data_IF_794005142981
#
_entry.id   IF_794005142981
#
_cell.length_a   1.000
_cell.length_b   1.000
_cell.length_c   1.000
_cell.angle_alpha   90.00
_cell.angle_beta   90.00
_cell.angle_gamma   90.00
#
_symmetry.space_group_name_H-M   'P 1'
#
loop_
_entity.id
_entity.type
_entity.pdbx_description
1 polymer ?
#
# COMPACT_ATOMS: atom_id res chain seq x y z
N UNK A 1 -17.06 43.18 16.01
CA UNK A 1 -15.66 43.44 16.31
C UNK A 1 -14.79 43.24 15.28
N UNK A 2 -14.91 43.99 14.40
CA UNK A 2 -13.83 43.73 13.10
C UNK A 2 -12.23 44.00 13.45
N UNK A 3 -11.50 42.27 13.65
CA UNK A 3 -10.36 42.73 13.79
C UNK A 3 -9.53 43.37 12.57
N UNK A 4 -9.13 44.29 12.74
CA UNK A 4 -8.20 45.11 11.90
C UNK A 4 -6.75 44.88 11.62
N UNK A 5 -6.25 43.72 11.51
CA UNK A 5 -4.44 43.55 11.50
C UNK A 5 -4.33 44.83 10.74
N UNK A 6 -3.14 45.33 11.48
CA UNK A 6 -2.21 46.61 10.77
C UNK A 6 -1.32 45.88 10.05
N UNK A 7 -1.05 46.40 8.52
CA UNK A 7 -0.32 45.90 7.33
C UNK A 7 0.68 45.04 7.44
N UNK A 8 1.49 45.20 8.46
CA UNK A 8 2.77 44.57 8.93
C UNK A 8 2.39 42.87 9.08
N UNK A 9 0.98 42.69 10.31
CA UNK A 9 1.00 41.57 10.34
C UNK A 9 0.45 40.70 9.13
N UNK A 10 -0.70 41.91 8.60
CA UNK A 10 -0.82 40.58 7.30
C UNK A 10 -0.05 40.67 6.21
N UNK A 11 0.90 41.11 6.22
CA UNK A 11 2.78 40.82 5.38
C UNK A 11 3.44 39.46 6.00
N UNK A 12 3.24 39.51 7.81
CA UNK A 12 3.63 38.53 8.33
C UNK A 12 3.10 37.09 8.32
N UNK A 13 2.14 37.56 8.10
CA UNK A 13 1.00 36.16 8.35
C UNK A 13 1.31 35.26 6.71
N UNK A 14 0.87 36.20 5.55
CA UNK A 14 1.34 35.83 4.00
C UNK A 14 2.73 35.00 4.17
N UNK A 15 3.84 35.44 4.42
CA UNK A 15 5.19 35.31 4.77
C UNK A 15 5.20 33.89 4.83
N UNK A 16 4.62 33.43 6.16
CA UNK A 16 4.41 32.15 7.14
C UNK A 16 3.40 31.62 6.40
N UNK A 17 2.86 31.61 5.75
CA UNK A 17 1.85 30.86 5.22
C UNK A 17 2.49 30.12 3.57
N UNK A 18 3.40 31.14 2.98
CA UNK A 18 4.10 31.09 2.03
C UNK A 18 5.27 30.11 2.18
N UNK A 19 6.13 30.02 3.34
CA UNK A 19 6.85 28.96 3.77
C UNK A 19 6.12 27.74 4.07
N UNK A 20 5.10 27.54 4.91
CA UNK A 20 4.44 26.41 5.21
C UNK A 20 3.99 25.76 3.60
N UNK A 21 3.48 26.37 2.80
CA UNK A 21 2.93 26.08 1.60
C UNK A 21 3.94 25.81 0.91
N UNK A 22 5.46 26.26 0.70
CA UNK A 22 6.63 26.07 0.13
C UNK A 22 7.28 25.03 1.06
N UNK A 23 7.11 23.96 2.07
CA UNK A 23 7.99 23.26 2.91
C UNK A 23 7.10 22.03 3.07
N UNK A 24 5.79 22.37 2.78
CA UNK A 24 4.89 21.06 1.98
C UNK A 24 5.44 20.51 0.90
N UNK A 25 6.43 20.26 0.64
CA UNK A 25 7.52 20.50 -0.70
C UNK A 25 6.42 19.35 -1.69
N UNK A 26 6.59 19.59 -2.59
CA UNK A 26 5.97 18.47 -3.54
C UNK A 26 6.68 17.36 -3.63
N UNK A 27 6.26 15.95 -3.03
CA UNK A 27 6.77 15.00 -2.94
C UNK A 27 6.38 14.64 -4.46
N UNK A 28 7.85 14.90 -4.87
CA UNK A 28 9.33 13.98 -5.79
C UNK A 28 7.89 12.53 -5.94
N UNK A 29 6.90 11.78 -6.60
CA UNK A 29 6.95 10.62 -6.34
C UNK A 29 8.50 9.67 -6.80
N UNK A 30 9.00 9.51 -5.45
CA UNK A 30 10.08 8.66 -6.46
C UNK A 30 9.53 7.88 -7.35
N UNK A 31 10.43 7.66 -8.77
CA UNK A 31 9.88 6.87 -9.69
C UNK A 31 9.72 5.60 -9.46
N UNK A 32 8.50 5.34 -9.43
CA UNK A 32 8.41 3.86 -8.60
C UNK A 32 9.28 3.07 -8.62
N UNK A 33 10.17 2.07 -7.44
CA UNK A 33 11.18 1.51 -7.58
C UNK A 33 10.05 0.31 -8.28
N UNK A 34 10.91 -0.23 -9.53
CA UNK A 34 10.49 -1.39 -10.13
C UNK A 34 9.84 -2.60 -9.37
N UNK A 35 9.19 -3.09 -9.33
CA UNK A 35 8.82 -4.02 -8.09
C UNK A 35 9.21 -5.78 -8.49
N UNK A 36 10.40 -6.24 -7.80
CA UNK A 36 11.09 -7.21 -8.22
C UNK A 36 10.00 -8.28 -6.98
N UNK A 37 9.74 -9.25 -7.43
CA UNK A 37 8.97 -10.30 -6.64
C UNK A 37 9.15 -11.51 -6.91
N UNK A 38 8.95 -12.30 -6.05
CA UNK A 38 8.87 -13.98 -5.93
C UNK A 38 7.71 -14.63 -5.53
N UNK A 39 7.52 -15.56 -5.96
CA UNK A 39 6.35 -16.64 -5.97
C UNK A 39 6.49 -17.67 -5.34
N UNK A 40 5.68 -18.30 -4.86
CA UNK A 40 5.89 -19.69 -3.88
C UNK A 40 7.34 -19.42 -2.56
N UNK A 41 7.15 -18.40 -1.83
CA UNK A 41 7.50 -17.37 -0.81
C UNK A 41 7.59 -18.62 0.56
N UNK A 42 6.89 -19.20 0.87
CA UNK A 42 6.88 -20.62 2.48
C UNK A 42 6.00 -19.66 2.63
N UNK A 43 6.17 -19.00 4.11
CA UNK A 43 6.09 -18.66 5.11
C UNK A 43 5.88 -17.52 5.52
N UNK A 44 4.87 -16.63 5.91
CA UNK A 44 5.34 -15.00 6.47
C UNK A 44 6.81 -15.01 6.96
N UNK A 45 7.05 -16.05 7.72
CA UNK A 45 8.64 -16.03 8.40
C UNK A 45 9.50 -15.65 7.60
N UNK A 46 9.67 -15.78 6.43
CA UNK A 46 10.41 -15.50 5.39
C UNK A 46 10.58 -14.19 4.64
N UNK A 47 9.31 -13.33 5.40
CA UNK A 47 8.88 -12.06 4.45
C UNK A 47 10.68 -11.22 4.62
N UNK A 48 11.19 -11.36 6.20
CA UNK A 48 12.38 -9.94 6.66
C UNK A 48 13.43 -10.73 5.62
N UNK A 49 13.83 -12.17 5.43
CA UNK A 49 15.05 -12.56 4.60
C UNK A 49 14.37 -12.29 2.99
N UNK A 50 13.56 -12.46 2.37
CA UNK A 50 13.15 -11.43 1.24
C UNK A 50 13.46 -10.23 0.81
N UNK A 51 13.05 -9.34 2.09
CA UNK A 51 12.78 -7.74 2.00
C UNK A 51 14.51 -7.42 1.93
N UNK A 52 14.98 -8.28 2.79
CA UNK A 52 16.53 -7.84 2.78
C UNK A 52 17.45 -8.12 1.71
N UNK A 53 16.60 -9.40 1.05
CA UNK A 53 17.33 -9.78 -0.56
C UNK A 53 17.38 -8.63 -1.77
N UNK A 54 16.66 -7.57 -1.10
CA UNK A 54 16.25 -6.49 -2.49
C UNK A 54 14.45 -6.92 -2.66
N UNK A 55 14.45 -7.59 -2.43
CA UNK A 55 12.76 -8.51 -3.37
C UNK A 55 11.67 -7.06 -2.66
N UNK A 56 10.54 -6.74 -3.63
CA UNK A 56 9.72 -5.87 -2.86
C UNK A 56 8.15 -6.47 -2.69
N UNK A 57 8.33 -7.36 -3.71
CA UNK A 57 7.42 -8.08 -3.65
C UNK A 57 6.83 -9.36 -3.59
N UNK A 58 5.44 -9.99 -3.19
CA UNK A 58 5.45 -11.65 -3.47
C UNK A 58 4.10 -11.89 -3.84
N UNK A 59 3.47 -13.06 -4.24
CA UNK A 59 2.54 -13.73 -4.55
C UNK A 59 2.10 -14.36 -3.08
N UNK A 60 0.63 -14.16 -2.25
CA UNK A 60 0.68 -14.74 -0.85
C UNK A 60 -0.52 -15.09 -1.24
N UNK A 61 -0.90 -15.38 -0.16
CA UNK A 61 -2.69 -15.30 0.52
C UNK A 61 -3.01 -13.91 1.21
N UNK A 62 -4.46 -13.58 0.81
CA UNK A 62 -5.39 -12.56 0.86
C UNK A 62 -5.30 -13.24 3.09
N UNK A 63 -4.53 -13.18 4.07
CA UNK A 63 -5.19 -13.11 5.47
C UNK A 63 -4.18 -12.11 6.20
N UNK A 64 -4.42 -11.80 7.08
CA UNK A 64 -4.71 -10.75 7.74
C UNK A 64 -2.69 -10.85 8.27
N UNK A 65 -2.66 -12.10 9.08
CA UNK A 65 -1.29 -12.23 9.68
C UNK A 65 -0.52 -12.16 8.60
N UNK A 66 -0.48 -12.69 7.50
CA UNK A 66 0.48 -12.38 6.43
C UNK A 66 0.82 -10.95 5.78
N UNK A 67 -0.41 -10.59 5.66
CA UNK A 67 -0.41 -9.05 4.84
C UNK A 67 0.10 -7.99 6.43
N UNK A 68 -0.10 -8.42 7.42
CA UNK A 68 0.35 -7.38 8.36
C UNK A 68 1.76 -7.53 8.52
N UNK A 69 2.34 -8.77 8.86
CA UNK A 69 3.86 -9.19 8.43
C UNK A 69 4.44 -8.73 7.08
N UNK A 70 3.84 -8.60 5.78
CA UNK A 70 4.49 -8.13 4.73
C UNK A 70 4.24 -6.83 4.69
N UNK A 71 3.50 -5.82 5.61
CA UNK A 71 3.51 -4.61 5.51
C UNK A 71 4.93 -3.69 6.34
N UNK A 72 5.05 -4.95 8.02
CA UNK A 72 5.78 -4.45 8.71
C UNK A 72 7.48 -4.87 8.34
N UNK A 73 7.44 -5.24 6.68
CA UNK A 73 8.42 -6.09 6.29
C UNK A 73 8.84 -4.42 4.79
N UNK A 74 7.74 -4.04 4.62
CA UNK A 74 7.64 -2.63 3.54
C UNK A 74 7.59 -4.04 2.10
N UNK A 75 6.92 -5.08 2.10
CA UNK A 75 6.77 -5.91 0.92
C UNK A 75 5.35 -5.80 0.77
N UNK A 76 5.45 -5.48 -0.44
CA UNK A 76 3.52 -5.73 -1.24
C UNK A 76 3.32 -6.99 -1.52
N UNK A 77 2.12 -7.32 -1.71
CA UNK A 77 1.66 -8.56 -1.59
C UNK A 77 0.53 -8.61 -2.99
N UNK A 78 1.05 -9.80 -3.97
CA UNK A 78 -0.16 -10.12 -5.01
C UNK A 78 -0.98 -11.15 -4.42
N UNK A 79 -2.06 -10.75 -3.70
CA UNK A 79 -2.53 -11.57 -2.72
C UNK A 79 -3.87 -12.29 -3.70
N UNK A 80 -4.82 -13.39 -3.89
CA UNK A 80 -5.25 -14.32 -4.12
C UNK A 80 -6.56 -14.28 -3.30
N UNK A 81 -7.77 -13.91 -3.64
CA UNK A 81 -8.84 -13.68 -2.88
C UNK A 81 -9.53 -15.07 -2.66
N UNK A 82 -8.81 -16.32 -3.27
CA UNK A 82 -9.46 -17.71 -3.35
C UNK A 82 -9.88 -18.14 -4.30
N UNK A 83 -9.93 -17.06 -5.71
CA UNK A 83 -10.75 -17.69 -6.64
C UNK A 83 -10.00 -18.63 -7.61
N UNK A 84 -10.75 -19.10 -8.45
CA UNK A 84 -10.51 -20.81 -9.10
C UNK A 84 -11.16 -20.60 -10.23
N UNK A 85 -10.57 -21.23 -11.65
CA UNK A 85 -11.70 -20.89 -12.72
C UNK A 85 -12.73 -22.39 -12.36
N UNK A 86 -13.57 -22.68 -12.98
CA UNK A 86 -14.63 -23.78 -13.00
C UNK A 86 -15.59 -23.54 -12.25
N UNK A 87 -15.59 -25.02 -11.94
CA UNK A 87 -17.72 -24.94 -10.80
C UNK A 87 -16.78 -24.82 -9.37
N UNK A 88 -15.90 -24.90 -8.92
CA UNK A 88 -15.88 -24.41 -7.94
C UNK A 88 -15.38 -23.07 -7.53
N UNK A 89 -15.61 -22.14 -8.51
CA UNK A 89 -15.70 -20.04 -8.31
C UNK A 89 -16.49 -20.40 -7.38
N UNK A 90 -16.33 -19.56 -6.18
CA UNK A 90 -17.22 -19.05 -5.05
C UNK A 90 -16.99 -17.84 -4.90
N UNK A 91 -18.07 -16.82 -5.80
CA UNK A 91 -18.20 -15.47 -5.70
C UNK A 91 -18.57 -14.74 -4.20
N UNK A 92 -19.36 -15.52 -3.49
CA UNK A 92 -19.58 -14.93 -2.17
C UNK A 92 -18.23 -15.15 -1.32
N UNK A 93 -17.66 -15.68 -1.32
CA UNK A 93 -16.10 -15.85 -0.46
C UNK A 93 -14.75 -15.08 -1.49
N UNK A 94 -15.04 -14.79 -2.35
CA UNK A 94 -14.50 -13.59 -3.13
C UNK A 94 -14.66 -12.90 -3.08
N UNK A 95 -15.53 -12.33 -2.90
CA UNK A 95 -16.62 -10.86 -2.47
C UNK A 95 -16.20 -10.19 -1.04
N UNK A 96 -16.49 -11.50 0.09
CA UNK A 96 -16.09 -10.87 1.57
C UNK A 96 -14.39 -10.91 1.46
N UNK A 97 -13.43 -12.00 0.63
CA UNK A 97 -12.01 -11.25 1.17
C UNK A 97 -12.09 -10.19 0.46
N UNK A 98 -11.98 -9.83 -0.40
CA UNK A 98 -12.05 -8.59 -0.92
C UNK A 98 -12.34 -7.56 -0.04
N UNK A 99 -13.51 -7.75 0.13
CA UNK A 99 -14.46 -6.40 1.55
C UNK A 99 -13.15 -6.55 2.20
N UNK A 100 -12.94 -7.41 3.01
CA UNK A 100 -12.23 -7.48 4.38
C UNK A 100 -10.76 -7.14 3.82
N UNK A 101 -9.93 -7.36 2.93
CA UNK A 101 -8.50 -6.69 2.85
C UNK A 101 -8.23 -5.96 1.52
N UNK A 102 -9.52 -5.50 1.01
CA UNK A 102 -9.23 -4.38 -0.55
C UNK A 102 -8.31 -3.48 0.44
N UNK A 103 -8.60 -2.54 1.32
CA UNK A 103 -7.75 -1.22 1.76
C UNK A 103 -6.86 -1.64 2.58
N UNK A 104 -6.32 -3.15 2.74
CA UNK A 104 -4.49 -3.47 3.38
C UNK A 104 -3.95 -3.00 2.96
N UNK A 105 -3.08 -1.92 3.60
CA UNK A 105 -1.83 -1.16 3.34
C UNK A 105 -1.06 -2.18 2.78
N UNK A 106 -0.52 -3.47 2.68
CA UNK A 106 0.37 -4.50 2.49
C UNK A 106 -0.18 -4.98 0.83
N UNK A 107 -1.16 -5.08 0.65
CA UNK A 107 -2.13 -5.21 -0.64
C UNK A 107 -1.72 -4.65 -1.92
N UNK A 108 -1.07 -5.39 -2.80
CA UNK A 108 -0.64 -4.49 -3.93
C UNK A 108 -1.40 -4.60 -5.13
N UNK A 109 -2.06 -6.08 -5.48
CA UNK A 109 -3.07 -6.25 -6.50
C UNK A 109 -3.81 -7.69 -6.38
N UNK A 110 -4.65 -7.61 -6.25
CA UNK A 110 -5.46 -9.21 -6.32
C UNK A 110 -5.01 -10.15 -7.78
N UNK A 111 -4.58 -11.39 -7.19
CA UNK A 111 -4.25 -11.98 -7.94
C UNK A 111 -6.14 -13.12 -7.98
N UNK A 112 -6.12 -12.58 -8.98
CA UNK A 112 -7.53 -13.55 -9.51
C UNK A 112 -7.39 -15.20 -9.92
N UNK A 113 -6.74 -15.29 -10.65
CA UNK A 113 -5.96 -16.92 -11.17
C UNK A 113 -5.25 -16.78 -12.15
N UNK A 114 -4.20 -18.12 -11.66
CA UNK A 114 -3.43 -18.42 -12.25
C UNK A 114 -4.03 -19.02 -13.43
N UNK A 115 -2.96 -19.28 -14.48
CA UNK A 115 -3.39 -19.17 -15.91
C UNK A 115 -4.45 -19.94 -16.38
N UNK A 116 -5.40 -18.70 -16.84
CA UNK A 116 -6.91 -19.21 -16.97
C UNK A 116 -7.15 -19.93 -18.36
#
# INVERSE_FOLDING_TARGET
>A
MVCRLQLGQALGLLAAAMVALGSAGCRVARPGAYPIGLYSVGSETNLAEIADAGFSLVAGPARRGFLDTAKANGIGVLASPGSSAGEHFNAAKVRSTVAEFDRHPALWSWYLIDEP
#
